data_IF_677038587690
#
_entry.id   IF_677038587690
#
_cell.length_a   1.000
_cell.length_b   1.000
_cell.length_c   1.000
_cell.angle_alpha   90.00
_cell.angle_beta   90.00
_cell.angle_gamma   90.00
#
_symmetry.space_group_name_H-M   'P 1'
#
loop_
_entity.id
_entity.type
_entity.pdbx_description
1 polymer ?
#
# COMPACT_ATOMS: atom_id res chain seq x y z
N UNK A 1 -1.00 -23.58 -6.68
CA UNK A 1 -0.80 -22.71 -8.16
C UNK A 1 0.59 -22.28 -8.51
N UNK A 2 0.89 -21.94 -9.61
CA UNK A 2 2.65 -21.54 -9.69
C UNK A 2 2.35 -20.05 -9.47
N UNK A 3 3.52 -19.10 -8.73
CA UNK A 3 3.51 -17.60 -8.74
C UNK A 3 3.73 -16.97 -9.73
N UNK A 4 4.09 -17.52 -11.20
CA UNK A 4 3.26 -17.16 -12.48
C UNK A 4 2.59 -16.64 -12.91
N UNK A 5 1.31 -17.97 -12.28
CA UNK A 5 0.13 -17.99 -13.01
C UNK A 5 -0.67 -16.36 -11.69
N UNK A 6 -0.53 -16.77 -10.22
CA UNK A 6 -0.54 -15.82 -9.86
C UNK A 6 -0.56 -13.88 -9.92
N UNK A 7 0.89 -14.48 -10.68
CA UNK A 7 1.15 -13.05 -10.77
C UNK A 7 0.56 -12.45 -11.96
N UNK A 8 0.29 -13.43 -13.73
CA UNK A 8 -0.30 -13.17 -15.00
C UNK A 8 -1.81 -12.93 -14.06
N UNK A 9 -2.13 -13.44 -13.22
CA UNK A 9 -3.90 -12.63 -12.84
C UNK A 9 -3.88 -11.61 -12.29
N UNK A 10 -3.04 -11.42 -11.43
CA UNK A 10 -3.04 -9.93 -10.24
C UNK A 10 -2.61 -9.36 -11.21
N UNK A 11 -2.17 -9.03 -12.49
CA UNK A 11 -1.18 -7.96 -13.40
C UNK A 11 -2.50 -7.92 -14.68
N UNK A 12 -3.33 -8.83 -15.11
CA UNK A 12 -4.60 -8.70 -15.83
C UNK A 12 -5.45 -8.17 -15.02
N UNK A 13 -6.16 -8.58 -14.10
CA UNK A 13 -6.94 -8.01 -13.36
C UNK A 13 -6.54 -6.40 -12.90
N UNK A 14 -5.46 -6.06 -12.85
CA UNK A 14 -5.47 -4.49 -12.58
C UNK A 14 -5.26 -3.58 -13.98
N UNK A 15 -4.82 -4.42 -14.79
CA UNK A 15 -5.10 -3.89 -16.03
C UNK A 15 -6.22 -3.46 -16.18
N UNK A 16 -7.09 -4.66 -16.43
CA UNK A 16 -8.45 -4.57 -16.54
C UNK A 16 -9.39 -3.35 -16.25
N UNK A 17 -9.30 -3.21 -14.72
CA UNK A 17 -9.79 -2.14 -13.93
C UNK A 17 -9.24 -0.78 -14.12
N UNK A 18 -7.94 -1.32 -14.72
CA UNK A 18 -7.04 0.31 -14.74
C UNK A 18 -8.04 0.63 -16.38
N UNK A 19 -8.27 0.32 -16.96
CA UNK A 19 -8.84 0.45 -18.43
C UNK A 19 -10.31 0.94 -18.28
N UNK A 20 -10.57 0.25 -17.21
CA UNK A 20 -12.37 0.50 -17.22
C UNK A 20 -12.74 1.65 -16.18
N UNK A 21 -11.24 2.24 -15.73
CA UNK A 21 -11.69 3.49 -14.56
C UNK A 21 -11.34 4.45 -16.04
N UNK A 22 -10.09 4.29 -16.56
CA UNK A 22 -9.71 5.52 -17.68
C UNK A 22 -10.70 5.31 -18.72
N UNK A 23 -11.71 4.64 -19.51
CA UNK A 23 -12.89 4.65 -19.64
C UNK A 23 -13.64 5.15 -19.57
N UNK A 24 -13.98 5.51 -17.73
CA UNK A 24 -15.28 6.04 -17.09
C UNK A 24 -14.87 7.58 -16.82
N UNK A 25 -13.80 8.08 -16.71
CA UNK A 25 -12.64 9.63 -16.57
C UNK A 25 -13.12 9.67 -18.01
N UNK A 26 -13.14 8.72 -19.32
CA UNK A 26 -12.75 9.98 -20.78
C UNK A 26 -13.99 10.23 -21.40
N UNK A 27 -15.31 9.13 -20.92
CA UNK A 27 -16.36 9.35 -21.30
C UNK A 27 -17.27 9.39 -20.52
N UNK A 28 -17.38 9.51 -18.84
CA UNK A 28 -18.26 9.96 -18.22
C UNK A 28 -18.07 11.36 -17.72
N UNK A 29 -19.35 11.81 -16.67
CA UNK A 29 -18.89 12.90 -16.14
C UNK A 29 -18.85 12.66 -14.61
N UNK A 30 -18.18 12.45 -13.84
CA UNK A 30 -18.16 12.12 -12.52
C UNK A 30 -18.85 12.83 -11.62
N UNK A 31 -19.04 14.31 -11.73
CA UNK A 31 -20.03 14.61 -10.93
C UNK A 31 -21.45 14.71 -11.49
N UNK A 32 -22.13 14.08 -12.48
CA UNK A 32 -23.09 13.97 -13.01
C UNK A 32 -23.61 12.47 -12.96
N UNK A 33 -22.91 11.77 -13.68
CA UNK A 33 -22.68 9.94 -13.41
C UNK A 33 -22.95 9.79 -11.44
N UNK A 34 -22.46 10.32 -10.66
CA UNK A 34 -21.86 10.31 -9.08
C UNK A 34 -23.05 10.67 -8.44
N UNK A 35 -23.86 11.32 -9.15
CA UNK A 35 -24.54 12.51 -8.54
C UNK A 35 -26.35 11.31 -8.69
N UNK A 36 -26.50 10.48 -10.16
CA UNK A 36 -27.27 10.15 -10.30
C UNK A 36 -27.14 8.66 -9.24
N UNK A 37 -26.39 8.04 -9.45
CA UNK A 37 -25.36 6.79 -8.41
C UNK A 37 -26.15 7.29 -7.14
N UNK A 38 -26.36 8.30 -6.70
CA UNK A 38 -26.40 8.37 -4.83
C UNK A 38 -27.91 8.54 -5.01
N UNK A 39 -28.28 8.84 -6.07
CA UNK A 39 -30.30 8.46 -6.34
C UNK A 39 -30.91 7.61 -6.29
N UNK A 40 -29.77 6.54 -6.89
CA UNK A 40 -30.43 5.23 -7.22
C UNK A 40 -29.91 3.79 -5.83
N UNK A 41 -30.94 3.61 -5.05
CA UNK A 41 -30.63 2.67 -3.96
C UNK A 41 -29.34 1.62 -3.87
N UNK A 42 -29.76 1.01 -5.55
CA UNK A 42 -28.59 0.01 -5.35
C UNK A 42 -27.22 0.99 -5.49
N UNK A 43 -27.20 1.99 -6.43
CA UNK A 43 -26.16 2.37 -6.25
C UNK A 43 -25.31 3.05 -5.04
N UNK A 44 -26.57 3.16 -4.10
CA UNK A 44 -26.03 3.69 -2.59
C UNK A 44 -25.26 1.87 -2.34
N UNK A 45 -25.84 0.56 -2.06
CA UNK A 45 -25.60 -0.18 -1.58
C UNK A 45 -24.50 -0.76 -2.77
N UNK A 46 -24.21 -0.51 -3.80
CA UNK A 46 -22.83 -1.01 -4.57
C UNK A 46 -21.82 -0.53 -4.07
N UNK A 47 -21.63 0.95 -3.61
CA UNK A 47 -21.02 2.16 -3.22
C UNK A 47 -20.04 1.62 -1.79
N UNK A 48 -21.36 1.34 -0.75
CA UNK A 48 -21.06 0.47 0.24
C UNK A 48 -20.28 -0.97 0.09
N UNK A 49 -20.83 -1.74 -0.73
CA UNK A 49 -19.92 -2.61 -0.77
C UNK A 49 -18.39 -2.74 -1.01
N UNK A 50 -17.96 -2.02 -1.95
CA UNK A 50 -16.77 -1.42 -2.94
C UNK A 50 -15.75 -0.82 -1.57
N UNK A 51 -16.80 0.09 -0.61
CA UNK A 51 -15.76 0.44 0.28
C UNK A 51 -15.17 -0.55 1.65
N UNK A 52 -16.62 -1.24 1.69
CA UNK A 52 -16.82 -2.11 2.77
C UNK A 52 -14.98 -3.02 2.17
N UNK A 53 -15.26 -3.79 1.03
CA UNK A 53 -13.84 -4.21 0.61
C UNK A 53 -12.87 -4.08 0.02
N UNK A 54 -12.99 -1.95 0.61
CA UNK A 54 -11.24 -1.46 0.59
C UNK A 54 -11.06 -1.62 2.06
N UNK A 55 -12.00 -1.62 3.18
CA UNK A 55 -11.55 -1.77 4.29
C UNK A 55 -11.37 -3.10 4.92
N UNK A 56 -11.65 -4.03 4.06
CA UNK A 56 -11.14 -5.37 4.40
C UNK A 56 -9.89 -5.52 3.53
N UNK A 57 -9.72 -4.94 2.74
CA UNK A 57 -7.84 -4.84 2.22
C UNK A 57 -6.93 -3.88 2.72
N UNK A 58 -7.49 -3.12 3.41
CA UNK A 58 -6.79 -2.46 4.40
C UNK A 58 -5.97 -3.06 5.54
N UNK A 59 -7.22 -3.83 6.75
CA UNK A 59 -7.16 -4.69 6.93
C UNK A 59 -6.17 -5.86 7.22
N UNK A 60 -5.94 -6.35 6.01
CA UNK A 60 -5.01 -6.99 5.52
C UNK A 60 -3.53 -6.43 5.28
N UNK A 61 -3.41 -5.03 4.88
CA UNK A 61 -2.31 -4.25 4.80
C UNK A 61 -2.12 -3.96 6.27
N UNK A 62 -2.33 -3.48 7.33
CA UNK A 62 -2.25 -3.38 8.45
C UNK A 62 -1.68 -4.74 9.32
N UNK A 63 -2.46 -6.14 9.21
CA UNK A 63 -1.89 -7.11 9.59
C UNK A 63 -0.45 -7.18 8.76
N UNK A 64 -0.35 -7.05 8.08
CA UNK A 64 0.81 -7.52 6.70
C UNK A 64 2.15 -6.83 7.33
N UNK A 65 1.71 -4.88 7.29
CA UNK A 65 2.97 -4.22 7.44
C UNK A 65 3.24 -3.81 8.89
N UNK A 66 4.54 -3.67 9.47
CA UNK A 66 4.73 -3.38 10.56
C UNK A 66 5.19 -1.48 10.64
N UNK A 67 5.28 -1.00 9.77
CA UNK A 67 5.85 0.56 9.41
C UNK A 67 4.14 1.14 9.54
N UNK A 68 3.79 2.27 10.23
CA UNK A 68 2.43 2.95 10.24
C UNK A 68 2.69 3.85 9.04
N UNK A 69 3.61 4.56 8.67
CA UNK A 69 3.60 5.60 7.57
C UNK A 69 3.21 4.51 6.12
N UNK A 70 3.73 3.50 6.10
CA UNK A 70 3.22 2.63 4.84
C UNK A 70 2.23 2.28 5.14
N UNK A 71 1.44 1.93 5.79
CA UNK A 71 -0.01 1.38 5.93
C UNK A 71 -0.75 2.91 5.41
N UNK A 72 -0.41 3.76 6.30
CA UNK A 72 -1.61 5.28 6.37
C UNK A 72 -1.24 5.31 4.25
N UNK A 73 0.01 5.30 4.05
CA UNK A 73 0.56 5.48 2.76
C UNK A 73 -0.52 5.03 1.43
N UNK A 74 -0.68 4.24 1.70
CA UNK A 74 -1.35 2.81 1.02
C UNK A 74 -3.03 3.13 1.29
N UNK A 75 -3.35 2.67 2.60
CA UNK A 75 -4.48 3.41 3.16
C UNK A 75 -5.25 4.41 2.02
N UNK A 76 -4.67 5.64 2.50
CA UNK A 76 -5.20 6.75 1.68
C UNK A 76 -5.28 6.19 -0.02
N UNK A 77 -4.05 5.88 -0.50
CA UNK A 77 -4.21 6.02 -1.93
C UNK A 77 -5.03 4.58 -2.53
N UNK A 78 -5.55 3.65 -1.63
CA UNK A 78 -6.30 3.13 -1.65
C UNK A 78 -7.59 3.51 -2.06
N UNK A 79 -7.81 4.47 -0.88
CA UNK A 79 -9.70 5.16 -0.84
C UNK A 79 -9.64 6.24 -1.84
N UNK A 80 -8.55 6.65 -2.56
CA UNK A 80 -8.69 7.41 -3.71
C UNK A 80 -8.22 6.91 -5.07
N UNK A 81 -7.66 6.01 -5.50
CA UNK A 81 -7.49 5.05 -6.60
C UNK A 81 -8.19 3.64 -6.44
N UNK A 82 -8.82 3.34 -5.49
CA UNK A 82 -9.50 2.55 -5.45
C UNK A 82 -8.86 0.76 -6.21
N UNK A 83 -9.60 -0.11 -6.44
CA UNK A 83 -9.43 -1.74 -6.79
C UNK A 83 -8.17 -1.61 -7.44
N UNK A 84 -7.71 -0.52 -8.64
CA UNK A 84 -6.53 -0.17 -9.26
C UNK A 84 -5.12 -0.43 -7.95
N UNK A 85 -5.28 0.40 -7.46
CA UNK A 85 -4.91 0.72 -6.44
C UNK A 85 -3.83 -0.82 -5.14
N UNK A 86 -4.88 -0.94 -5.18
CA UNK A 86 -4.95 -2.59 -4.54
C UNK A 86 -4.80 -3.36 -5.10
N UNK A 87 -4.81 -3.38 -6.58
CA UNK A 87 -3.72 -4.62 -7.71
C UNK A 87 -2.70 -4.26 -7.59
N UNK A 88 -2.28 -3.32 -7.55
CA UNK A 88 -1.20 -2.67 -7.51
C UNK A 88 -0.19 -2.61 -6.50
N UNK A 89 -0.83 -2.56 -5.62
CA UNK A 89 -0.18 -3.18 -3.76
C UNK A 89 -0.09 -4.79 -4.10
N UNK A 90 -0.94 -5.44 -4.40
CA UNK A 90 -0.88 -7.28 -4.42
C UNK A 90 0.03 -7.53 -5.52
N UNK A 91 0.59 -6.61 -6.70
CA UNK A 91 1.41 -7.42 -7.69
C UNK A 91 2.78 -7.12 -6.77
N UNK A 92 2.84 -5.52 -6.41
CA UNK A 92 4.29 -5.06 -5.52
C UNK A 92 4.71 -5.82 -4.56
N UNK A 93 3.79 -6.47 -3.95
CA UNK A 93 4.04 -7.63 -3.01
C UNK A 93 4.36 -8.77 -3.06
N UNK A 94 3.43 -9.82 -3.77
CA UNK A 94 3.84 -10.64 -4.84
C UNK A 94 5.10 -10.82 -5.31
N UNK A 95 5.89 -9.81 -5.62
CA UNK A 95 6.67 -9.65 -6.95
C UNK A 95 8.11 -9.54 -5.62
N UNK A 96 7.98 -9.04 -4.68
CA UNK A 96 8.54 -8.84 -3.08
C UNK A 96 8.98 -10.34 -2.79
N UNK A 97 7.88 -10.87 -2.59
CA UNK A 97 8.00 -12.18 -1.69
C UNK A 97 8.11 -13.36 -2.37
N UNK A 98 9.06 -13.46 -3.48
CA UNK A 98 9.91 -13.72 -4.23
C UNK A 98 9.21 -15.67 -5.03
N UNK A 99 7.87 -15.70 -4.11
CA UNK A 99 6.86 -16.54 -4.45
C UNK A 99 7.26 -17.86 -3.41
N UNK A 100 7.19 -17.47 -1.98
CA UNK A 100 6.71 -17.33 -0.75
C UNK A 100 5.31 -17.17 -0.49
N UNK A 101 4.56 -17.93 -0.08
CA UNK A 101 3.46 -17.62 0.28
C UNK A 101 2.97 -17.09 1.81
N UNK A 102 3.97 -17.75 2.43
CA UNK A 102 3.96 -16.54 3.74
C UNK A 102 4.61 -15.71 3.64
N UNK A 103 5.54 -15.16 3.45
CA UNK A 103 5.86 -14.13 2.82
C UNK A 103 5.21 -13.11 2.64
N UNK A 104 4.57 -13.50 1.43
CA UNK A 104 3.30 -13.09 0.54
C UNK A 104 2.46 -12.31 1.59
N UNK A 105 1.69 -13.50 2.67
CA UNK A 105 0.15 -12.95 3.38
C UNK A 105 0.73 -12.49 4.43
N UNK A 106 1.93 -12.70 5.34
CA UNK A 106 2.07 -12.01 6.67
C UNK A 106 3.66 -11.19 6.79
N UNK A 107 3.67 -10.72 5.48
CA UNK A 107 5.07 -9.72 5.56
C UNK A 107 6.40 -9.90 5.99
N UNK A 108 7.71 -9.51 5.96
CA UNK A 108 8.46 -9.06 6.92
C UNK A 108 8.86 -8.34 7.48
N UNK A 109 8.02 -8.70 9.08
CA UNK A 109 7.50 -7.78 10.35
C UNK A 109 9.00 -6.92 10.74
N UNK A 110 10.59 -7.16 9.94
CA UNK A 110 11.51 -6.85 10.31
C UNK A 110 12.20 -5.41 9.66
N UNK A 111 11.69 -4.84 9.07
CA UNK A 111 11.94 -3.79 7.62
C UNK A 111 11.93 -2.21 8.53
N UNK A 112 11.07 -2.59 9.70
CA UNK A 112 10.98 -0.65 10.24
C UNK A 112 12.04 -0.78 11.14
N UNK A 113 12.45 -1.87 11.83
CA UNK A 113 13.44 -1.82 13.38
C UNK A 113 14.83 -1.37 12.35
N UNK A 114 15.56 -1.58 11.54
CA UNK A 114 16.61 -1.49 10.90
C UNK A 114 16.74 -0.14 10.38
N UNK A 115 15.95 0.97 10.06
CA UNK A 115 16.24 1.91 9.67
C UNK A 115 16.51 2.90 11.06
N UNK A 116 15.18 3.18 12.19
CA UNK A 116 15.44 3.66 13.00
C UNK A 116 16.66 3.27 13.91
N UNK A 117 17.37 2.25 13.98
CA UNK A 117 18.27 1.92 15.12
C UNK A 117 19.97 1.97 14.19
N UNK A 118 19.74 2.13 12.62
CA UNK A 118 21.23 2.52 11.98
C UNK A 118 21.33 4.48 12.01
N UNK A 119 20.12 4.92 11.93
CA UNK A 119 19.80 6.53 12.26
C UNK A 119 20.45 7.07 13.87
N UNK A 120 19.49 6.05 14.90
CA UNK A 120 20.31 6.75 16.39
C UNK A 120 21.83 6.27 16.30
N UNK A 121 22.12 5.10 16.16
CA UNK A 121 23.33 4.81 16.36
C UNK A 121 24.50 5.81 16.00
N UNK A 122 24.33 6.42 14.44
CA UNK A 122 24.96 7.26 13.87
C UNK A 122 25.07 8.09 14.28
N UNK A 123 24.02 9.00 15.34
CA UNK A 123 23.87 10.15 15.88
C UNK A 123 24.40 9.91 16.99
N UNK A 124 24.46 8.81 17.79
CA UNK A 124 25.40 8.23 18.76
C UNK A 124 26.86 8.44 18.74
N UNK A 125 27.35 7.99 17.67
CA UNK A 125 28.98 8.17 17.14
C UNK A 125 29.40 9.68 17.02
N UNK A 126 28.59 10.06 16.60
CA UNK A 126 28.90 11.64 15.94
C UNK A 126 28.74 12.34 16.84
N UNK A 127 28.43 12.36 18.22
CA UNK A 127 28.14 13.06 19.51
C UNK A 127 29.82 12.34 20.33
N UNK A 128 29.71 11.47 20.51
CA UNK A 128 31.22 10.66 21.38
C UNK A 128 32.11 10.92 20.93
N UNK A 129 32.10 11.36 19.30
CA UNK A 129 33.40 11.93 18.65
C UNK A 129 33.92 13.35 18.97
N UNK A 130 32.45 14.04 19.11
CA UNK A 130 32.78 15.58 18.94
C UNK A 130 33.36 16.03 20.62
N UNK A 131 33.36 15.00 21.70
CA UNK A 131 33.88 15.70 23.05
C UNK A 131 35.04 14.86 23.35
N UNK A 132 35.57 13.84 22.19
CA UNK A 132 37.13 13.46 22.67
C UNK A 132 38.03 14.96 22.04
N UNK A 133 37.36 15.66 21.18
CA UNK A 133 38.76 16.42 20.45
C UNK A 133 39.14 17.93 21.34
N UNK A 134 37.82 17.97 22.72
CA UNK A 134 38.23 19.42 23.49
C UNK A 134 38.80 18.97 24.68
N UNK A 135 39.63 17.88 25.05
CA UNK A 135 40.44 17.61 25.81
C UNK A 135 41.69 17.64 26.24
N UNK A 136 42.72 18.05 25.21
CA UNK A 136 43.97 18.39 25.14
C UNK A 136 44.56 19.24 24.37
N UNK A 137 44.45 20.22 25.30
CA UNK A 137 44.94 21.48 25.28
C UNK A 137 45.69 22.29 26.09
N UNK A 138 46.25 22.53 26.69
CA UNK A 138 47.08 22.79 28.16
C UNK A 138 48.58 22.52 28.27
#
# INVERSE_FOLDING_TARGET
>A
MGRKFALVYLVVLTLVMGGALAYGFIVGDFWEDGGELMENPWGIVSLFDVYVGFFFFIGWIVYRESCPGIILAWSVAILLGGNVVSGLYAVVTLLRSKGDAKLFFMGDGRRCCSKETEEGLKGEEGILKGEGEKGHGV
#
